data_IF_013791539084
#
_entry.id   IF_013791539084
#
_cell.length_a   1.000
_cell.length_b   1.000
_cell.length_c   1.000
_cell.angle_alpha   90.00
_cell.angle_beta   90.00
_cell.angle_gamma   90.00
#
_symmetry.space_group_name_H-M   'P 1'
#
loop_
_entity.id
_entity.type
_entity.pdbx_description
1 polymer ?
#
# COMPACT_ATOMS: atom_id res chain seq x y z
N UNK A 1 -10.39 29.43 70.26
CA UNK A 1 -10.48 30.11 69.24
C UNK A 1 -10.13 28.24 68.22
N UNK A 2 -10.72 27.69 67.88
CA UNK A 2 -10.62 25.94 67.18
C UNK A 2 -9.75 26.42 65.50
N UNK A 3 -8.84 25.94 65.79
CA UNK A 3 -7.62 25.75 64.27
C UNK A 3 -7.99 24.36 63.77
N UNK A 4 -8.64 25.21 61.99
CA UNK A 4 -8.95 24.22 61.11
C UNK A 4 -7.83 22.97 60.58
N UNK A 5 -8.16 22.06 61.01
CA UNK A 5 -7.16 20.45 60.67
C UNK A 5 -7.73 19.72 59.80
N UNK A 6 -8.34 20.49 58.48
CA UNK A 6 -9.37 19.69 57.74
C UNK A 6 -9.13 20.01 55.98
N UNK A 7 -7.97 20.47 56.09
CA UNK A 7 -7.94 21.21 54.21
C UNK A 7 -6.59 20.43 53.37
N UNK A 8 -5.47 19.92 54.28
CA UNK A 8 -4.50 19.45 53.37
C UNK A 8 -4.14 17.85 53.57
N UNK A 9 -5.21 17.29 54.48
CA UNK A 9 -5.25 15.65 53.83
C UNK A 9 -6.00 15.53 52.95
N UNK A 10 -7.14 16.13 52.83
CA UNK A 10 -8.17 16.43 51.98
C UNK A 10 -7.67 16.20 50.76
N UNK A 11 -7.04 17.64 50.43
CA UNK A 11 -6.79 17.95 49.08
C UNK A 11 -5.10 16.85 48.45
N UNK A 12 -4.27 16.29 49.38
CA UNK A 12 -3.61 15.10 48.99
C UNK A 12 -4.16 14.03 48.57
N UNK A 13 -5.50 13.77 49.51
CA UNK A 13 -5.90 12.31 48.92
C UNK A 13 -7.10 12.28 47.39
N UNK A 14 -7.22 14.37 47.03
CA UNK A 14 -8.02 14.38 46.11
C UNK A 14 -7.01 14.34 44.85
N UNK A 15 -5.85 14.68 45.00
CA UNK A 15 -4.88 14.87 44.33
C UNK A 15 -4.32 13.49 43.87
N UNK A 16 -3.76 12.53 45.02
CA UNK A 16 -3.70 11.22 44.68
C UNK A 16 -4.70 10.48 43.46
N UNK A 17 -5.72 10.64 44.07
CA UNK A 17 -6.70 10.16 43.13
C UNK A 17 -7.12 10.21 41.64
N UNK A 18 -6.95 11.18 41.75
CA UNK A 18 -6.59 11.95 40.46
C UNK A 18 -6.03 11.76 39.70
N UNK A 19 -4.50 11.45 40.20
CA UNK A 19 -3.43 10.87 39.14
C UNK A 19 -3.16 9.96 39.34
N UNK A 20 -3.72 8.60 40.01
CA UNK A 20 -4.14 7.15 39.85
C UNK A 20 -4.98 7.07 38.94
N UNK A 21 -6.07 7.80 38.31
CA UNK A 21 -7.12 7.84 37.96
C UNK A 21 -6.53 8.28 35.81
N UNK A 22 -5.19 8.88 35.67
CA UNK A 22 -4.79 8.69 34.85
C UNK A 22 -3.80 8.25 34.05
N UNK A 23 -3.53 7.04 35.07
CA UNK A 23 -2.36 5.75 34.97
C UNK A 23 -3.23 4.61 34.63
N UNK A 24 -4.91 4.31 34.92
CA UNK A 24 -5.44 3.46 34.44
C UNK A 24 -6.22 3.40 33.30
N UNK A 25 -6.10 4.66 32.54
CA UNK A 25 -6.50 4.40 31.55
C UNK A 25 -5.90 4.18 30.24
N UNK A 26 -6.32 2.84 29.38
CA UNK A 26 -6.31 2.87 27.80
C UNK A 26 -5.59 3.81 27.09
N UNK A 27 -4.01 3.65 26.78
CA UNK A 27 -3.10 4.78 25.99
C UNK A 27 -4.25 4.80 24.48
N UNK A 28 -4.69 5.90 24.37
CA UNK A 28 -5.37 6.36 23.07
C UNK A 28 -6.98 7.28 23.79
N UNK A 29 -7.42 7.25 25.00
CA UNK A 29 -8.72 7.74 25.77
C UNK A 29 -8.42 8.80 25.75
N UNK A 30 -7.32 9.49 26.20
CA UNK A 30 -7.09 10.40 27.10
C UNK A 30 -6.69 11.74 26.18
N UNK A 31 -6.23 11.67 24.79
CA UNK A 31 -5.75 12.30 23.66
C UNK A 31 -6.74 11.59 22.30
N UNK A 32 -8.24 11.52 22.09
CA UNK A 32 -8.69 11.79 21.55
C UNK A 32 -8.31 10.73 20.45
N UNK A 33 -8.85 9.34 19.56
CA UNK A 33 -8.26 9.33 18.38
C UNK A 33 -8.17 10.09 17.08
N UNK A 34 -9.21 11.23 17.35
CA UNK A 34 -8.83 12.38 15.85
C UNK A 34 -8.24 13.77 16.92
N UNK A 35 -7.19 13.54 17.53
CA UNK A 35 -6.31 14.83 18.10
C UNK A 35 -5.31 15.18 16.92
N UNK A 36 -5.40 15.98 16.77
CA UNK A 36 -4.63 16.69 15.66
C UNK A 36 -2.81 16.30 15.90
N UNK A 37 -2.61 15.92 16.91
CA UNK A 37 -1.29 15.78 17.49
C UNK A 37 -1.33 13.97 17.16
N UNK A 38 -2.50 13.44 17.08
CA UNK A 38 -2.10 11.89 16.96
C UNK A 38 -2.16 11.04 15.66
N UNK A 39 -2.22 12.61 14.77
CA UNK A 39 -1.93 12.32 13.09
C UNK A 39 -0.37 11.87 12.36
N UNK A 40 -0.64 10.96 11.88
CA UNK A 40 0.53 10.59 11.41
C UNK A 40 1.48 10.95 10.01
N UNK A 41 2.60 11.64 9.89
CA UNK A 41 2.88 12.35 9.15
C UNK A 41 3.60 10.94 7.82
N UNK A 42 3.00 10.96 7.30
CA UNK A 42 3.05 10.06 5.72
C UNK A 42 3.83 10.59 4.45
N UNK A 43 4.51 9.75 3.88
CA UNK A 43 5.37 9.77 2.59
C UNK A 43 4.32 8.93 2.07
N UNK A 44 4.03 9.48 1.03
CA UNK A 44 3.31 9.41 0.15
C UNK A 44 4.11 8.71 -1.47
N UNK A 45 3.79 7.45 -1.90
CA UNK A 45 5.23 6.50 -2.94
C UNK A 45 4.14 6.38 -3.70
N UNK A 46 4.37 7.09 -5.42
CA UNK A 46 3.35 6.39 -6.10
C UNK A 46 1.86 6.73 -6.09
N UNK A 47 1.97 7.90 -6.79
CA UNK A 47 0.51 8.69 -6.82
C UNK A 47 -0.24 8.93 -7.33
N UNK A 48 -0.21 8.20 -8.55
CA UNK A 48 -1.44 7.58 -9.57
C UNK A 48 -2.04 5.96 -8.92
N UNK A 49 -3.25 5.93 -10.28
CA UNK A 49 -3.95 4.60 -10.08
C UNK A 49 -4.33 4.30 -8.94
N UNK A 50 -3.94 3.57 -8.02
CA UNK A 50 -4.05 2.59 -6.89
C UNK A 50 -4.10 3.83 -5.60
N UNK A 51 -3.54 4.68 -5.75
CA UNK A 51 -3.59 5.59 -4.38
C UNK A 51 -4.36 6.94 -4.41
N UNK A 52 -4.96 7.15 -5.44
CA UNK A 52 -6.28 7.72 -5.86
C UNK A 52 -7.34 6.84 -5.26
N UNK A 53 -7.45 5.37 -4.43
CA UNK A 53 -8.79 5.07 -3.76
C UNK A 53 -8.20 4.89 -2.42
N UNK A 54 -7.12 5.67 -1.68
CA UNK A 54 -6.64 5.83 -0.84
C UNK A 54 -6.83 7.08 -0.56
N UNK A 55 -7.15 8.05 -1.31
CA UNK A 55 -7.07 9.32 -1.07
C UNK A 55 -7.97 10.00 0.19
N UNK A 56 -9.32 9.11 0.47
CA UNK A 56 -10.36 9.43 1.50
C UNK A 56 -9.52 8.84 3.03
N UNK A 57 -8.38 8.52 3.12
CA UNK A 57 -7.80 7.99 3.77
C UNK A 57 -6.87 8.58 4.40
N UNK A 58 -5.91 9.01 3.43
CA UNK A 58 -4.71 9.80 3.19
C UNK A 58 -5.16 11.25 3.58
N UNK A 59 -6.16 11.33 3.50
CA UNK A 59 -6.76 13.00 3.49
C UNK A 59 -7.17 13.22 4.79
N UNK A 60 -7.06 12.23 5.90
CA UNK A 60 -7.33 12.27 7.47
C UNK A 60 -6.19 12.47 8.09
N UNK A 61 -4.48 11.96 7.12
CA UNK A 61 -3.77 12.36 8.21
C UNK A 61 -2.90 13.43 7.48
N UNK A 62 -1.36 13.58 8.36
CA UNK A 62 -0.38 14.49 7.59
C UNK A 62 0.23 14.04 5.99
N UNK A 63 -0.07 14.14 5.10
CA UNK A 63 0.75 13.72 4.24
C UNK A 63 1.46 14.86 3.40
N UNK A 64 2.92 14.60 4.67
CA UNK A 64 4.00 15.54 4.12
C UNK A 64 5.43 15.70 3.04
N UNK A 65 5.51 14.14 2.31
CA UNK A 65 5.70 14.33 1.87
C UNK A 65 4.97 13.40 0.60
N UNK A 66 4.77 13.50 -0.96
CA UNK A 66 4.56 12.97 -2.29
C UNK A 66 6.01 12.40 -3.00
N UNK A 67 5.60 11.21 -3.68
CA UNK A 67 6.95 10.92 -4.09
C UNK A 67 6.15 10.38 -5.45
N UNK A 68 6.54 10.83 -7.13
CA UNK A 68 6.25 9.89 -8.10
C UNK A 68 7.12 10.51 -9.35
N UNK A 69 7.20 9.73 -10.05
CA UNK A 69 8.25 9.82 -11.46
C UNK A 69 7.66 10.59 -12.30
N UNK A 70 6.94 10.85 -12.69
CA UNK A 70 5.95 11.15 -13.64
C UNK A 70 5.53 13.09 -13.36
N UNK A 71 6.34 14.21 -13.24
CA UNK A 71 5.80 15.30 -13.04
C UNK A 71 4.16 15.99 -12.35
N UNK A 72 3.62 15.36 -14.06
CA UNK A 72 2.30 16.03 -13.79
C UNK A 72 1.26 15.48 -12.97
N UNK A 73 1.95 13.67 -12.60
CA UNK A 73 1.32 13.25 -11.17
C UNK A 73 1.45 14.23 -9.86
N UNK A 74 2.97 14.16 -9.42
CA UNK A 74 3.46 15.04 -8.62
C UNK A 74 2.87 16.16 -8.45
N UNK A 75 2.23 17.16 -9.82
CA UNK A 75 1.72 18.66 -9.60
C UNK A 75 0.35 19.05 -9.53
N UNK A 76 -0.46 17.55 -9.68
CA UNK A 76 -1.64 17.44 -9.53
C UNK A 76 -1.98 17.11 -7.91
N UNK A 77 -1.11 16.14 -7.55
CA UNK A 77 -0.93 15.72 -6.42
C UNK A 77 -0.86 16.30 -5.43
N UNK A 78 -0.02 17.31 -5.44
CA UNK A 78 0.31 18.27 -4.44
C UNK A 78 -0.82 19.74 -4.67
N UNK A 79 -1.82 19.86 -5.59
CA UNK A 79 -3.08 20.47 -5.11
C UNK A 79 -3.86 19.47 -4.49
N UNK A 80 -4.20 17.90 -4.08
CA UNK A 80 -4.47 17.33 -3.34
C UNK A 80 -4.09 17.71 -1.84
N UNK A 81 -2.34 17.62 -1.76
CA UNK A 81 -2.01 17.75 -0.17
C UNK A 81 -1.16 18.80 -0.03
N UNK A 82 -1.64 20.06 -0.24
CA UNK A 82 -0.87 21.35 0.02
C UNK A 82 0.10 21.58 0.59
N UNK A 83 1.50 21.75 0.53
CA UNK A 83 2.37 21.36 2.12
C UNK A 83 3.16 20.65 1.85
N UNK A 84 2.58 19.54 1.29
CA UNK A 84 3.39 17.89 0.97
C UNK A 84 4.97 18.77 -0.38
N UNK A 85 6.11 18.13 0.43
CA UNK A 85 7.58 18.32 -0.36
C UNK A 85 7.53 17.55 -1.56
N UNK A 86 7.79 17.41 -2.76
CA UNK A 86 7.81 17.15 -3.55
C UNK A 86 8.91 16.24 -3.92
N UNK A 87 9.26 14.93 -4.33
CA UNK A 87 10.10 14.15 -4.91
C UNK A 87 9.78 13.27 -6.50
N UNK A 88 10.84 13.43 -7.15
CA UNK A 88 11.20 12.17 -7.98
C UNK A 88 11.52 10.54 -7.70
N UNK A 89 12.11 10.78 -6.63
CA UNK A 89 12.81 10.11 -6.33
C UNK A 89 12.78 9.63 -4.90
N UNK A 90 12.08 8.01 -5.11
CA UNK A 90 11.51 7.48 -3.33
C UNK A 90 12.64 7.10 -2.12
N UNK A 91 14.00 7.15 -2.94
CA UNK A 91 15.16 7.15 -1.53
C UNK A 91 15.41 8.29 -1.34
N UNK A 92 15.48 9.45 -1.89
CA UNK A 92 15.64 10.72 -1.23
C UNK A 92 14.50 11.29 -0.67
N UNK A 93 12.72 10.85 -0.81
CA UNK A 93 11.74 11.05 0.20
C UNK A 93 12.03 10.22 1.19
N UNK A 94 12.43 9.35 1.22
CA UNK A 94 12.76 8.52 2.71
C UNK A 94 13.71 9.49 3.91
N UNK A 95 14.85 10.16 3.22
CA UNK A 95 15.32 11.10 3.65
C UNK A 95 14.96 11.85 4.48
N UNK A 96 13.60 12.36 3.83
CA UNK A 96 13.01 13.33 4.77
C UNK A 96 12.47 13.13 6.11
N UNK A 97 13.21 14.02 6.87
CA UNK A 97 12.84 14.24 8.78
C UNK A 97 11.69 14.36 8.90
N UNK A 98 11.29 13.57 10.19
CA UNK A 98 9.59 13.88 10.99
C UNK A 98 8.40 12.89 10.19
N UNK A 99 9.15 11.70 9.19
CA UNK A 99 8.23 10.93 8.70
C UNK A 99 8.19 9.40 9.73
N UNK A 100 6.69 9.01 9.52
CA UNK A 100 5.94 8.38 10.55
C UNK A 100 5.93 7.34 10.32
N UNK A 101 5.03 7.08 8.99
CA UNK A 101 4.95 6.52 7.59
C UNK A 101 4.93 6.28 6.35
N UNK A 102 5.28 5.27 5.54
CA UNK A 102 5.08 5.25 4.21
C UNK A 102 4.20 4.33 3.61
N UNK A 103 3.32 4.93 2.65
CA UNK A 103 2.10 4.94 1.80
C UNK A 103 2.83 4.04 0.43
N UNK A 104 3.03 2.97 0.26
CA UNK A 104 3.74 2.83 -0.84
C UNK A 104 2.93 2.10 -2.33
N UNK A 105 2.56 2.61 -3.18
CA UNK A 105 1.83 2.18 -4.42
C UNK A 105 2.45 2.85 -5.82
N UNK A 106 3.46 2.16 -5.95
CA UNK A 106 4.41 2.55 -7.23
C UNK A 106 4.04 1.27 -7.74
N UNK A 107 4.82 1.07 -9.12
CA UNK A 107 5.02 -0.19 -9.94
C UNK A 107 5.85 -1.55 -8.62
N UNK A 108 5.06 -2.66 -9.01
CA UNK A 108 5.44 -3.87 -7.91
C UNK A 108 6.77 -4.19 -7.64
N UNK A 109 7.71 -3.83 -9.27
CA UNK A 109 9.15 -4.21 -8.55
C UNK A 109 9.95 -3.37 -7.83
N UNK A 110 9.39 -2.11 -7.10
CA UNK A 110 9.72 -1.16 -6.03
C UNK A 110 9.32 -1.61 -4.99
N UNK A 111 8.44 -2.16 -4.64
CA UNK A 111 7.93 -2.57 -3.33
C UNK A 111 8.24 -2.58 -2.44
N UNK A 112 9.13 -3.99 -2.69
CA UNK A 112 9.88 -5.05 -1.77
C UNK A 112 11.26 -4.08 -1.22
N UNK A 113 11.76 -3.40 -1.95
CA UNK A 113 12.74 -2.46 -2.31
C UNK A 113 12.36 -0.99 -0.97
N UNK A 114 11.23 -0.19 -1.31
CA UNK A 114 10.65 0.74 -0.64
C UNK A 114 10.28 0.11 0.83
N UNK A 115 9.71 -0.86 1.16
CA UNK A 115 9.58 -1.48 2.23
C UNK A 115 10.31 -1.64 3.34
N UNK A 116 11.32 -2.37 2.72
CA UNK A 116 12.61 -2.86 3.58
C UNK A 116 12.96 -1.66 3.50
N UNK A 117 13.46 -0.34 3.19
CA UNK A 117 14.45 0.99 3.00
C UNK A 117 13.55 1.82 4.08
N UNK A 118 11.90 1.52 4.10
CA UNK A 118 11.85 2.36 5.22
C UNK A 118 11.21 2.05 6.30
N UNK A 119 11.28 0.58 6.68
CA UNK A 119 11.45 -0.10 7.99
C UNK A 119 12.71 -0.34 8.28
N UNK A 120 14.15 -0.25 7.67
CA UNK A 120 15.14 -0.36 8.51
C UNK A 120 15.21 1.36 8.85
N UNK A 121 14.36 2.44 8.63
CA UNK A 121 14.44 3.75 9.36
C UNK A 121 13.59 3.86 10.13
N UNK A 122 12.54 2.79 10.66
CA UNK A 122 11.87 3.05 11.44
C UNK A 122 10.51 3.53 11.26
N UNK A 123 9.95 3.41 10.29
CA UNK A 123 8.72 3.84 9.62
C UNK A 123 7.40 2.78 9.40
N UNK A 124 6.63 3.20 9.94
CA UNK A 124 5.28 1.98 9.34
C UNK A 124 5.45 2.14 7.80
N UNK A 125 4.59 0.65 7.29
CA UNK A 125 4.50 0.84 6.27
C UNK A 125 3.24 0.28 5.60
N UNK A 126 2.31 0.84 4.86
CA UNK A 126 1.18 -0.21 4.01
C UNK A 126 2.13 -0.01 2.70
N UNK A 127 1.66 -1.37 2.00
CA UNK A 127 2.24 -1.38 0.77
C UNK A 127 0.96 -1.92 -0.24
N UNK A 128 1.07 -1.71 -1.01
CA UNK A 128 -0.18 -2.17 -2.17
C UNK A 128 0.56 -3.57 -2.57
N UNK A 129 -0.53 -4.21 -2.93
CA UNK A 129 -0.55 -5.89 -2.94
C UNK A 129 -0.30 -5.87 -4.98
N UNK A 130 0.76 -6.77 -5.57
CA UNK A 130 1.45 -7.66 -4.57
C UNK A 130 2.81 -6.60 -3.82
N UNK A 131 2.58 -7.51 -2.18
CA UNK A 131 4.09 -7.28 -1.89
C UNK A 131 5.17 -7.33 -2.81
N UNK A 132 6.00 -7.71 -3.74
CA UNK A 132 7.01 -7.80 -4.33
C UNK A 132 6.66 -8.86 -5.53
N UNK A 133 8.04 -8.76 -6.29
CA UNK A 133 8.48 -8.99 -7.72
C UNK A 133 8.70 -10.92 -7.23
N UNK A 134 9.49 -11.25 -6.34
CA UNK A 134 9.75 -12.47 -6.60
C UNK A 134 9.89 -12.92 -4.79
N UNK A 135 9.53 -14.05 -5.23
CA UNK A 135 9.14 -15.25 -3.41
C UNK A 135 10.73 -14.23 -2.99
N UNK A 136 11.36 -14.13 -3.01
CA UNK A 136 12.37 -14.16 -2.15
C UNK A 136 12.83 -12.44 -1.99
N UNK A 137 11.90 -11.99 -2.44
CA UNK A 137 11.89 -10.35 -2.54
C UNK A 137 11.34 -10.16 -0.80
N UNK A 138 9.74 -10.88 -1.14
CA UNK A 138 8.84 -11.12 -0.40
C UNK A 138 8.89 -11.72 1.28
N UNK A 139 10.27 -12.79 1.26
CA UNK A 139 10.85 -13.34 2.23
C UNK A 139 11.65 -12.23 3.05
N UNK A 140 12.41 -11.33 1.99
CA UNK A 140 13.16 -10.43 2.43
C UNK A 140 12.68 -9.54 3.39
N UNK A 141 11.37 -8.99 2.77
CA UNK A 141 10.47 -8.04 3.25
C UNK A 141 9.97 -8.81 4.81
N UNK A 142 9.68 -10.19 4.99
CA UNK A 142 9.38 -10.34 5.79
C UNK A 142 10.47 -10.32 7.36
N UNK A 143 11.18 -11.09 6.56
CA UNK A 143 12.38 -10.95 7.51
C UNK A 143 13.38 -9.49 8.02
N UNK A 144 12.95 -8.52 7.04
CA UNK A 144 13.23 -7.13 7.87
C UNK A 144 11.98 -6.47 8.69
N UNK A 145 10.50 -7.14 8.55
CA UNK A 145 9.55 -6.94 9.47
C UNK A 145 9.92 -8.00 10.74
N UNK A 146 10.28 -9.01 11.12
CA UNK A 146 10.32 -9.48 11.82
C UNK A 146 11.41 -9.34 12.82
N UNK A 147 12.26 -8.46 12.20
CA UNK A 147 13.60 -7.99 13.04
C UNK A 147 12.75 -6.25 14.06
N UNK A 148 11.35 -5.67 13.45
CA UNK A 148 11.08 -4.65 13.43
C UNK A 148 9.80 -4.85 14.54
N UNK A 149 9.35 -6.18 14.36
CA UNK A 149 8.31 -6.56 14.97
C UNK A 149 7.38 -5.58 16.00
N UNK A 150 8.05 -5.55 17.00
CA UNK A 150 8.05 -4.88 18.45
C UNK A 150 7.79 -3.28 18.33
N UNK A 151 7.47 -2.66 17.26
CA UNK A 151 8.13 -1.37 17.02
C UNK A 151 7.05 -0.86 15.80
N UNK A 152 6.85 -1.69 14.63
CA UNK A 152 6.60 -1.44 13.61
C UNK A 152 5.38 -1.82 12.73
N UNK A 153 4.15 -1.06 12.75
CA UNK A 153 3.04 -1.87 12.25
C UNK A 153 3.54 -2.02 10.75
N UNK A 154 3.44 -2.91 9.27
CA UNK A 154 2.91 -2.90 8.70
C UNK A 154 1.82 -3.39 7.87
N UNK A 155 1.29 -3.49 6.80
CA UNK A 155 0.58 -3.80 6.28
C UNK A 155 0.44 -3.88 4.51
N UNK A 156 -0.07 -4.91 3.59
CA UNK A 156 -0.20 -5.24 2.65
C UNK A 156 -1.36 -5.06 2.15
N UNK A 157 -1.54 -4.02 0.56
CA UNK A 157 -3.06 -3.60 0.23
C UNK A 157 -4.00 -4.82 0.06
N UNK A 158 -3.86 -6.04 0.50
CA UNK A 158 -4.94 -7.39 0.41
C UNK A 158 -6.77 -6.83 1.13
N UNK A 159 -7.19 -5.71 0.44
CA UNK A 159 -8.47 -5.15 1.55
C UNK A 159 -8.94 -5.99 1.03
N UNK A 160 -9.21 -6.76 0.56
CA UNK A 160 -10.53 -8.06 0.92
C UNK A 160 -10.42 -8.37 2.43
N UNK A 161 -9.17 -9.08 3.02
CA UNK A 161 -9.21 -9.29 4.11
C UNK A 161 -9.88 -8.53 5.49
N UNK A 162 -10.05 -6.87 5.21
CA UNK A 162 -10.98 -6.54 6.08
C UNK A 162 -11.99 -6.21 5.69
N UNK A 163 -13.16 -6.85 5.04
CA UNK A 163 -14.08 -6.71 4.30
C UNK A 163 -15.19 -7.93 5.43
N UNK A 164 -16.19 -7.49 6.13
CA UNK A 164 -16.48 -8.38 7.38
C UNK A 164 -16.81 -9.71 6.75
N UNK A 165 -17.14 -10.08 4.93
CA UNK A 165 -17.88 -10.77 4.73
C UNK A 165 -16.88 -12.12 4.72
N UNK A 166 -15.48 -11.27 4.45
CA UNK A 166 -14.70 -12.60 4.57
C UNK A 166 -14.72 -13.41 6.55
N UNK A 167 -14.24 -12.53 6.76
CA UNK A 167 -14.18 -12.90 8.59
C UNK A 167 -15.35 -13.93 8.85
N UNK A 168 -16.52 -13.67 8.40
CA UNK A 168 -17.57 -14.40 8.36
C UNK A 168 -17.80 -15.69 7.61
N UNK A 169 -17.04 -15.75 6.50
CA UNK A 169 -16.74 -16.89 5.94
C UNK A 169 -15.89 -18.27 6.55
N UNK A 170 -14.80 -17.77 7.03
CA UNK A 170 -13.43 -17.95 7.63
C UNK A 170 -14.16 -18.65 8.97
N UNK A 171 -14.80 -17.98 9.65
CA UNK A 171 -15.75 -17.89 10.84
C UNK A 171 -16.49 -19.51 10.70
N UNK A 172 -17.41 -19.33 9.37
CA UNK A 172 -18.39 -20.76 9.39
C UNK A 172 -17.54 -22.29 9.15
N UNK A 173 -16.14 -21.62 8.25
CA UNK A 173 -15.73 -22.67 7.97
C UNK A 173 -14.73 -23.01 9.56
N UNK A 174 -14.25 -22.63 9.95
CA UNK A 174 -13.53 -22.69 11.09
C UNK A 174 -15.04 -23.65 12.34
N UNK A 175 -15.64 -23.70 11.80
CA UNK A 175 -17.19 -24.04 13.08
C UNK A 175 -17.63 -24.92 12.52
N UNK A 176 -16.75 -25.09 11.36
CA UNK A 176 -17.42 -27.00 10.87
C UNK A 176 -18.59 -26.64 10.26
N UNK A 177 -19.43 -25.39 9.48
CA UNK A 177 -20.49 -25.53 8.90
C UNK A 177 -20.24 -26.33 7.40
N UNK A 178 -19.27 -26.67 6.44
CA UNK A 178 -19.14 -27.06 5.39
C UNK A 178 -18.33 -29.15 6.13
N UNK A 179 -18.31 -29.02 6.70
CA UNK A 179 -17.75 -30.54 7.59
C UNK A 179 -16.31 -30.29 7.49
N UNK A 180 -15.69 -31.29 6.88
CA UNK A 180 -14.10 -31.70 6.42
C UNK A 180 -14.25 -31.38 5.21
N UNK A 181 -13.36 -29.48 5.31
CA UNK A 181 -13.27 -29.50 3.78
C UNK A 181 -12.21 -29.93 3.01
N UNK A 182 -12.40 -30.14 1.82
CA UNK A 182 -11.59 -30.97 0.86
C UNK A 182 -10.80 -30.20 -0.19
N UNK A 183 -11.39 -29.27 -0.87
CA UNK A 183 -10.92 -28.75 -2.16
C UNK A 183 -11.59 -27.16 -1.66
N UNK A 184 -10.70 -26.44 -2.42
CA UNK A 184 -11.03 -24.79 -2.73
C UNK A 184 -10.74 -25.09 -4.17
N UNK A 185 -11.70 -24.19 -4.63
CA UNK A 185 -11.68 -23.87 -6.10
C UNK A 185 -11.61 -22.10 -6.34
N UNK A 186 -10.62 -21.41 -6.18
CA UNK A 186 -10.05 -19.98 -6.79
C UNK A 186 -9.91 -20.38 -8.50
N UNK A 187 -10.43 -19.44 -8.98
CA UNK A 187 -10.84 -18.63 -10.44
C UNK A 187 -10.52 -17.48 -10.81
N UNK A 188 -9.99 -17.30 -11.89
CA UNK A 188 -10.20 -15.89 -12.73
C UNK A 188 -10.30 -15.92 -14.39
N UNK A 189 -10.65 -15.22 -14.91
CA UNK A 189 -11.12 -15.00 -16.42
C UNK A 189 -10.21 -13.79 -17.06
N UNK A 190 -9.26 -13.44 -16.02
CA UNK A 190 -8.25 -12.52 -16.97
C UNK A 190 -7.59 -13.47 -17.25
N UNK A 191 -6.76 -12.97 -18.63
CA UNK A 191 -6.19 -13.09 -19.72
C UNK A 191 -5.30 -11.95 -20.25
N UNK A 192 -3.91 -12.61 -20.66
CA UNK A 192 -3.59 -11.65 -21.09
C UNK A 192 -2.16 -12.46 -22.25
N UNK A 193 -1.80 -11.45 -23.55
CA UNK A 193 -1.26 -12.61 -24.65
C UNK A 193 -0.30 -11.77 -24.62
N UNK A 194 0.50 -11.33 -23.99
CA UNK A 194 2.42 -10.76 -23.69
C UNK A 194 2.97 -11.73 -23.50
N UNK A 195 3.79 -12.33 -24.39
CA UNK A 195 5.07 -13.17 -24.02
C UNK A 195 6.35 -12.45 -24.10
N UNK A 196 6.58 -11.24 -24.20
CA UNK A 196 7.70 -10.42 -23.87
C UNK A 196 7.80 -9.11 -23.42
N UNK A 197 8.44 -8.61 -24.01
CA UNK A 197 9.02 -6.89 -23.70
C UNK A 197 8.93 -6.21 -24.58
N UNK A 198 8.64 -5.40 -24.85
CA UNK A 198 8.28 -4.62 -25.83
C UNK A 198 9.42 -4.17 -26.35
N UNK A 199 9.43 -3.99 -27.78
CA UNK A 199 10.85 -3.07 -28.46
C UNK A 199 10.83 -1.48 -27.95
N UNK A 200 11.90 -0.67 -28.31
CA UNK A 200 12.00 0.62 -28.38
C UNK A 200 10.92 1.26 -28.68
N UNK A 201 10.41 2.48 -28.69
CA UNK A 201 9.06 2.86 -28.89
C UNK A 201 9.18 4.44 -28.37
N UNK A 202 10.50 5.16 -29.33
CA UNK A 202 10.38 6.49 -29.06
C UNK A 202 11.29 6.63 -27.56
N UNK A 203 11.44 8.04 -27.43
CA UNK A 203 11.93 8.21 -25.88
C UNK A 203 10.83 8.52 -25.00
N UNK A 204 11.29 8.80 -23.63
CA UNK A 204 11.00 8.71 -22.62
C UNK A 204 10.26 10.32 -22.77
N UNK A 205 8.70 11.02 -22.51
CA UNK A 205 8.83 12.26 -22.39
C UNK A 205 9.54 12.79 -21.35
N UNK A 206 10.18 13.91 -21.24
CA UNK A 206 10.61 14.86 -20.08
C UNK A 206 10.50 14.92 -19.03
N UNK A 207 8.89 14.93 -18.74
CA UNK A 207 8.22 15.04 -17.53
C UNK A 207 8.03 13.44 -16.68
N UNK A 208 8.77 12.64 -17.23
CA UNK A 208 8.85 10.76 -16.74
C UNK A 208 10.42 10.76 -16.51
N UNK A 209 10.79 10.66 -15.73
CA UNK A 209 12.11 9.97 -15.28
C UNK A 209 11.92 8.66 -15.17
N UNK A 210 12.56 8.16 -16.44
CA UNK A 210 12.24 6.60 -16.76
C UNK A 210 13.30 5.94 -16.48
N UNK A 211 14.62 6.31 -15.91
CA UNK A 211 15.73 5.87 -14.89
C UNK A 211 15.03 5.48 -13.87
N UNK A 212 14.51 6.39 -12.85
CA UNK A 212 13.52 5.92 -12.04
C UNK A 212 12.21 5.27 -11.39
N UNK A 213 11.97 5.00 -12.88
CA UNK A 213 10.52 4.31 -13.10
C UNK A 213 11.23 2.69 -13.23
N UNK A 214 11.92 2.64 -14.00
CA UNK A 214 12.86 1.16 -14.27
C UNK A 214 13.18 0.96 -12.89
N UNK A 215 14.01 1.85 -12.01
CA UNK A 215 14.79 1.45 -10.63
C UNK A 215 15.59 -0.18 -10.98
N UNK A 216 14.89 -0.74 -9.84
CA UNK A 216 15.71 -1.81 -9.86
C UNK A 216 15.72 -3.02 -10.77
N UNK A 217 14.97 -2.93 -11.95
CA UNK A 217 14.92 -3.69 -12.98
C UNK A 217 16.03 -3.42 -14.09
N UNK A 218 16.35 -5.20 -14.59
CA UNK A 218 16.92 -4.34 -15.50
C UNK A 218 16.50 -3.42 -16.59
N UNK A 219 17.40 -2.87 -17.31
CA UNK A 219 17.11 -2.06 -18.10
C UNK A 219 15.84 -2.32 -19.23
N UNK A 220 14.80 -2.01 -19.74
CA UNK A 220 14.10 -2.11 -20.89
C UNK A 220 14.22 -0.44 -21.69
N UNK A 221 14.04 -0.67 -23.10
CA UNK A 221 14.12 0.85 -23.54
C UNK A 221 12.18 1.27 -23.34
N UNK A 222 12.19 2.27 -23.67
CA UNK A 222 11.11 3.17 -23.49
C UNK A 222 10.04 2.35 -24.44
N UNK A 223 8.63 2.40 -23.77
CA UNK A 223 8.18 2.09 -24.70
C UNK A 223 6.55 2.66 -24.06
N UNK A 224 5.73 3.79 -24.72
CA UNK A 224 4.39 3.73 -24.52
C UNK A 224 3.74 2.93 -23.66
N UNK A 225 3.46 1.58 -24.23
CA UNK A 225 2.43 0.93 -24.00
C UNK A 225 2.63 0.28 -22.81
N UNK A 226 4.22 0.20 -21.37
CA UNK A 226 4.05 0.02 -20.52
C UNK A 226 3.27 0.86 -19.52
N UNK A 227 2.62 1.80 -20.02
CA UNK A 227 1.68 2.69 -19.31
C UNK A 227 0.45 2.50 -20.10
N UNK A 228 -0.61 1.61 -20.92
CA UNK A 228 -1.07 1.21 -21.42
C UNK A 228 -2.29 -0.06 -21.16
N UNK A 229 -3.25 -0.22 -21.08
CA UNK A 229 -3.97 -1.66 -20.87
C UNK A 229 -3.74 -2.50 -21.97
N UNK A 230 -3.51 -3.29 -21.54
CA UNK A 230 -2.99 -4.42 -22.46
C UNK A 230 -3.81 -5.85 -22.95
N UNK A 231 -5.10 -5.80 -21.94
CA UNK A 231 -5.91 -6.91 -22.37
C UNK A 231 -7.36 -5.83 -22.59
N UNK A 232 -8.50 -6.95 -23.07
CA UNK A 232 -9.83 -6.24 -23.56
C UNK A 232 -10.58 -6.16 -22.01
N UNK A 233 -10.14 -7.47 -21.46
CA UNK A 233 -10.32 -7.39 -19.90
C UNK A 233 -10.22 -6.31 -18.50
N UNK A 234 -8.53 -6.24 -19.37
CA UNK A 234 -7.90 -5.20 -18.34
C UNK A 234 -8.59 -3.40 -18.54
N UNK A 235 -8.99 -3.21 -20.43
CA UNK A 235 -9.57 -2.08 -20.54
C UNK A 235 -10.66 -1.88 -19.93
N UNK A 236 -11.84 -2.89 -20.21
CA UNK A 236 -13.42 -2.77 -19.40
C UNK A 236 -13.13 -2.56 -17.97
N UNK A 237 -12.06 -3.20 -16.86
CA UNK A 237 -11.83 -3.28 -15.48
C UNK A 237 -11.70 -1.81 -14.85
N UNK A 238 -11.00 -1.17 -15.85
CA UNK A 238 -10.07 0.07 -15.85
C UNK A 238 -11.29 0.88 -16.45
N UNK A 239 -12.78 0.90 -15.98
CA UNK A 239 -13.30 1.66 -17.09
C UNK A 239 -12.92 2.59 -18.06
N UNK A 240 -12.03 1.74 -19.39
CA UNK A 240 -11.71 2.68 -20.40
C UNK A 240 -12.14 1.71 -21.47
N UNK A 241 -12.55 3.05 -22.62
CA UNK A 241 -13.14 2.64 -23.92
C UNK A 241 -11.75 2.82 -24.47
N UNK A 242 -12.09 0.85 -25.55
CA UNK A 242 -10.74 1.04 -26.74
C UNK A 242 -10.45 2.56 -27.37
N UNK A 243 -8.76 2.48 -26.61
CA UNK A 243 -8.19 3.92 -27.42
C UNK A 243 -7.88 5.29 -26.03
N UNK A 244 -8.70 4.71 -24.78
CA UNK A 244 -8.61 6.04 -24.43
C UNK A 244 -7.88 5.68 -22.91
N UNK A 245 -7.16 6.18 -22.28
CA UNK A 245 -6.12 6.76 -20.98
C UNK A 245 -4.86 5.86 -21.29
N UNK A 246 -3.66 6.87 -21.04
CA UNK A 246 -2.31 6.36 -20.71
C UNK A 246 -2.41 7.15 -19.07
N UNK A 247 -1.19 6.71 -18.68
CA UNK A 247 -0.49 7.48 -17.43
C UNK A 247 0.13 8.57 -17.96
N UNK A 248 0.77 8.80 -19.47
CA UNK A 248 1.87 9.64 -20.19
C UNK A 248 1.06 11.02 -20.21
N UNK A 249 -0.24 10.91 -19.96
CA UNK A 249 -0.84 12.40 -20.57
C UNK A 249 -1.42 13.33 -19.42
N UNK A 250 -1.01 14.70 -19.70
CA UNK A 250 -1.49 15.63 -18.76
C UNK A 250 -3.00 16.47 -18.03
N UNK A 251 -4.02 16.28 -19.45
CA UNK A 251 -4.93 16.28 -19.48
C UNK A 251 -6.05 15.51 -20.75
N UNK A 252 -7.26 15.18 -20.25
CA UNK A 252 -7.90 14.87 -21.32
C UNK A 252 -8.89 14.73 -20.70
N UNK A 253 -9.28 16.20 -21.11
CA UNK A 253 -10.85 16.48 -19.94
C UNK A 253 -12.12 15.87 -19.41
N UNK A 254 -12.08 15.57 -18.60
CA UNK A 254 -11.68 16.00 -16.66
C UNK A 254 -10.49 14.81 -16.11
N UNK A 255 -9.57 14.48 -16.88
CA UNK A 255 -8.55 13.05 -15.99
C UNK A 255 -9.57 11.97 -16.71
N UNK A 256 -8.47 11.46 -17.58
CA UNK A 256 -8.95 9.56 -17.82
C UNK A 256 -8.25 8.96 -16.79
N UNK A 257 -9.19 7.90 -16.64
CA UNK A 257 -8.76 6.74 -15.29
C UNK A 257 -7.26 6.39 -16.09
N UNK A 258 -6.08 6.07 -16.20
CA UNK A 258 -4.76 6.13 -16.24
C UNK A 258 -4.49 4.89 -15.45
N UNK A 259 -4.55 3.83 -16.44
CA UNK A 259 -4.86 2.42 -15.88
C UNK A 259 -4.15 2.20 -15.01
N UNK A 260 -4.58 1.27 -13.53
CA UNK A 260 -3.69 0.84 -12.81
C UNK A 260 -2.30 -0.63 -13.22
N UNK A 261 -2.73 -1.05 -11.76
CA UNK A 261 -1.33 -2.00 -12.24
C UNK A 261 -1.12 -2.52 -13.69
N UNK A 262 -2.56 -3.46 -14.06
CA UNK A 262 -2.90 -4.13 -15.14
C UNK A 262 -1.98 -3.56 -16.63
N UNK A 263 -1.44 -2.77 -16.48
CA UNK A 263 -0.20 -1.91 -17.82
C UNK A 263 0.92 -2.76 -17.60
N UNK A 264 1.57 -2.51 -16.45
CA UNK A 264 3.23 -2.86 -16.57
C UNK A 264 3.11 -4.15 -15.62
N UNK A 265 2.08 -4.50 -14.86
CA UNK A 265 2.41 -5.99 -14.06
C UNK A 265 2.04 -6.91 -15.20
N UNK A 266 2.08 -6.69 -16.26
CA UNK A 266 1.99 -7.18 -17.29
C UNK A 266 3.49 -7.72 -17.90
N UNK A 267 4.70 -7.25 -17.32
CA UNK A 267 6.00 -7.96 -17.77
C UNK A 267 6.87 -8.23 -16.48
N UNK A 268 7.67 -9.11 -16.75
CA UNK A 268 7.59 -10.14 -15.23
C UNK A 268 8.52 -9.38 -14.62
N UNK A 269 9.56 -8.46 -15.13
CA UNK A 269 10.56 -7.62 -14.28
C UNK A 269 9.59 -6.29 -13.93
N UNK A 270 8.74 -5.91 -13.87
CA UNK A 270 7.65 -4.69 -13.94
C UNK A 270 6.54 -5.10 -13.02
N UNK A 271 6.35 -6.64 -12.93
CA UNK A 271 5.14 -7.09 -11.91
C UNK A 271 5.07 -8.64 -12.45
N UNK A 272 4.24 -9.01 -11.65
CA UNK A 272 4.05 -10.69 -11.21
C UNK A 272 3.21 -11.38 -12.62
N UNK A 273 2.61 -10.84 -13.28
CA UNK A 273 2.02 -11.22 -13.99
C UNK A 273 0.55 -11.05 -13.41
N UNK A 274 -1.03 -11.36 -14.39
CA UNK A 274 -1.86 -11.97 -13.52
C UNK A 274 -2.36 -12.82 -12.48
N UNK A 275 -0.98 -13.46 -12.44
CA UNK A 275 -1.47 -14.47 -11.02
C UNK A 275 -1.02 -13.70 -9.77
N UNK A 276 -0.02 -12.68 -9.78
CA UNK A 276 -0.01 -12.29 -8.94
C UNK A 276 -0.79 -11.09 -8.29
N UNK A 277 -1.17 -10.36 -9.51
CA UNK A 277 -2.06 -9.38 -9.16
C UNK A 277 -4.07 -9.88 -8.56
N UNK A 278 -4.23 -11.24 -8.91
CA UNK A 278 -4.97 -11.85 -8.96
C UNK A 278 -5.27 -13.03 -7.99
N UNK A 279 -3.89 -13.50 -7.70
CA UNK A 279 -3.59 -14.52 -6.53
C UNK A 279 -3.92 -13.83 -5.29
N UNK A 280 -3.46 -12.61 -5.02
CA UNK A 280 -4.45 -11.51 -4.08
C UNK A 280 -5.71 -11.44 -3.44
N UNK A 281 -5.97 -11.55 -4.60
CA UNK A 281 -7.10 -11.04 -4.48
C UNK A 281 -8.21 -12.60 -4.59
N UNK A 282 -7.73 -14.37 -4.95
CA UNK A 282 -8.26 -15.14 -4.90
C UNK A 282 -7.95 -16.25 -4.32
N UNK A 283 -6.50 -16.42 -4.11
CA UNK A 283 -5.95 -17.43 -4.15
C UNK A 283 -5.52 -17.15 -2.13
N UNK A 284 -5.21 -15.74 -1.83
CA UNK A 284 -5.13 -15.62 -0.59
C UNK A 284 -6.58 -15.64 -0.01
N UNK A 285 -7.58 -15.84 -0.38
CA UNK A 285 -8.99 -16.01 0.50
C UNK A 285 -9.06 -17.86 0.48
N UNK A 286 -7.99 -18.77 -0.07
CA UNK A 286 -8.59 -19.99 0.10
C UNK A 286 -7.68 -20.08 1.37
N UNK A 287 -6.37 -19.65 1.61
CA UNK A 287 -5.70 -19.86 2.95
C UNK A 287 -6.13 -18.77 4.06
N UNK A 288 -6.36 -18.18 4.00
CA UNK A 288 -7.50 -17.43 5.56
C UNK A 288 -8.15 -18.29 5.98
N UNK A 289 -9.32 -18.89 5.34
CA UNK A 289 -9.97 -20.35 6.16
C UNK A 289 -9.20 -21.39 6.42
N UNK A 290 -8.50 -21.69 5.49
CA UNK A 290 -7.36 -22.83 5.90
C UNK A 290 -6.54 -22.76 7.22
N UNK A 291 -6.35 -21.69 7.68
CA UNK A 291 -5.14 -20.96 8.77
C UNK A 291 -4.11 -22.29 8.35
N UNK A 292 -3.60 -21.94 6.69
CA UNK A 292 -3.03 -22.94 6.75
C UNK A 292 -1.25 -22.05 6.51
N UNK A 293 -0.50 -23.39 6.77
CA UNK A 293 0.81 -22.81 6.79
C UNK A 293 1.08 -22.58 6.05
N UNK A 294 2.81 -21.79 5.72
CA UNK A 294 3.57 -21.43 4.03
C UNK A 294 3.52 -22.53 3.39
N UNK A 295 2.78 -21.90 1.96
CA UNK A 295 3.56 -23.20 1.03
C UNK A 295 4.81 -23.55 1.39
N UNK A 296 4.70 -25.39 1.12
CA UNK A 296 5.59 -26.17 0.96
C UNK A 296 6.83 -26.50 -0.36
N UNK A 297 5.48 -26.11 -1.47
CA UNK A 297 5.79 -26.53 -2.83
C UNK A 297 5.11 -25.97 -3.72
N UNK A 298 5.93 -25.45 -4.82
CA UNK A 298 4.90 -25.28 -6.39
C UNK A 298 4.60 -25.86 -6.92
N UNK A 299 3.84 -26.29 -7.75
CA UNK A 299 4.24 -27.24 -9.24
C UNK A 299 3.06 -26.49 -10.07
N UNK A 300 3.98 -26.16 -11.81
CA UNK A 300 3.58 -25.93 -12.77
C UNK A 300 2.72 -26.82 -13.73
N UNK A 301 1.91 -27.12 -14.52
CA UNK A 301 1.49 -27.77 -15.19
C UNK A 301 1.93 -27.32 -16.63
#
# INVERSE_FOLDING_TARGET
>A
MNKTTSDRRKFVKSTAAASAGLLIMPSGSLFGQSAASNKLNIALIGCWGRSRRHRSMLQKENVVAICDVNAFVLAATSKEFPGAKLYKDWRKCLDQKDLDAVVCCTPDHHHAFVSIWAMNRGLHVYCEKPLANSIQEARMVRDTYLKNKDKLATQCGTQHHAEPNYARIRELIQDGAVGNLKDVHAWTNRTHNITGYLPESGSAPDHIDWDLWIGPSPMHPFNPRYFQAQSQTSAVLAGSKKGDKNYLQPDSKKWPLGINCLSWNMFRDFGNWQIGDMGSHTMDLAFGPLDADLPTSAQSK
#
